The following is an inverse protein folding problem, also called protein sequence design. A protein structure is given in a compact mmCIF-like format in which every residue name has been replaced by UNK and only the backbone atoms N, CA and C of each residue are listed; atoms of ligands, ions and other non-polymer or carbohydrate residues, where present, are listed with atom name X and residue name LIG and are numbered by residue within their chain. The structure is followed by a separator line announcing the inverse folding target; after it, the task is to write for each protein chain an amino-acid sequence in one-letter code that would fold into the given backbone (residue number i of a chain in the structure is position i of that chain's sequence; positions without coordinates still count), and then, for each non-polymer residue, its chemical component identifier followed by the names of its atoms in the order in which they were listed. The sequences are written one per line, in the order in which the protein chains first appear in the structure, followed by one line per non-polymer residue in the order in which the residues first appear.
data_IF_856868056618
#
_entry.id   IF_856868056618
#
_cell.length_a   1.000
_cell.length_b   1.000
_cell.length_c   1.000
_cell.angle_alpha   90.00
_cell.angle_beta   90.00
_cell.angle_gamma   90.00
#
_symmetry.space_group_name_H-M   'P 1'
#
loop_
_entity.id
_entity.type
_entity.pdbx_description
1 polymer ?
#
# COMPACT_ATOMS: atom_id res chain seq x y z
N UNK A 1 4.93 -0.07 3.90
CA UNK A 1 4.48 -0.74 2.88
C UNK A 1 3.92 -2.34 3.18
N UNK A 2 3.17 -2.70 3.11
CA UNK A 2 3.47 -4.54 4.11
C UNK A 2 2.49 -5.61 2.63
N UNK A 3 1.85 -5.31 2.15
CA UNK A 3 1.76 -6.14 1.15
C UNK A 3 3.11 -6.54 0.31
N UNK A 4 3.25 -7.53 -0.36
CA UNK A 4 4.35 -7.75 -1.26
C UNK A 4 4.11 -7.84 -2.32
N UNK A 5 4.36 -7.50 -3.51
CA UNK A 5 4.09 -6.64 -5.11
C UNK A 5 3.50 -8.24 -5.38
N UNK A 6 4.40 -9.25 -5.74
CA UNK A 6 3.82 -10.47 -6.37
C UNK A 6 2.35 -10.73 -5.98
N UNK A 7 1.80 -10.21 -4.93
CA UNK A 7 -0.20 -10.27 -4.67
C UNK A 7 -0.55 -10.49 -6.07
N UNK A 8 0.08 -9.62 -7.11
CA UNK A 8 -0.49 -8.99 -8.09
C UNK A 8 0.15 -9.98 -9.49
N UNK A 9 0.96 -10.81 -8.81
CA UNK A 9 1.70 -12.01 -9.83
C UNK A 9 2.36 -12.82 -9.12
N UNK A 10 1.05 -13.96 -8.97
CA UNK A 10 1.26 -15.19 -8.18
C UNK A 10 1.39 -16.40 -9.40
N UNK A 11 1.17 -16.44 -10.04
CA UNK A 11 0.72 -17.66 -10.84
C UNK A 11 0.43 -17.34 -12.59
N UNK A 12 0.98 -18.20 -13.15
CA UNK A 12 0.15 -17.96 -14.37
C UNK A 12 -1.29 -17.93 -14.70
N UNK A 13 -1.84 -18.68 -14.01
CA UNK A 13 -3.42 -18.72 -14.08
C UNK A 13 -3.99 -17.10 -12.87
N UNK A 14 -3.03 -16.68 -12.06
CA UNK A 14 -3.55 -16.12 -10.84
C UNK A 14 -2.53 -14.38 -11.30
N UNK A 15 -1.89 -13.81 -12.19
CA UNK A 15 -1.65 -12.82 -12.25
C UNK A 15 -2.30 -11.51 -13.35
N UNK A 16 -2.54 -10.69 -12.49
CA UNK A 16 -3.03 -9.64 -13.10
C UNK A 16 -2.26 -8.71 -13.79
N UNK A 17 -0.74 -8.67 -13.54
CA UNK A 17 0.18 -8.11 -14.43
C UNK A 17 0.24 -9.15 -16.00
N UNK A 18 0.26 -10.37 -15.97
CA UNK A 18 -0.35 -10.96 -17.27
C UNK A 18 -1.68 -10.79 -18.16
N UNK A 19 -2.39 -10.51 -17.04
CA UNK A 19 -3.54 -10.42 -17.58
C UNK A 19 -4.07 -8.79 -18.21
N UNK A 20 -3.44 -7.52 -17.59
CA UNK A 20 -2.91 -6.44 -17.93
C UNK A 20 -2.28 -5.97 -19.16
N UNK A 21 -0.87 -7.00 -19.22
CA UNK A 21 -0.28 -6.87 -20.37
C UNK A 21 -0.87 -7.84 -21.75
N UNK A 22 -1.83 -8.93 -21.42
CA UNK A 22 -2.72 -9.23 -22.76
C UNK A 22 -3.36 -8.53 -22.96
N UNK A 23 -4.13 -7.74 -22.35
CA UNK A 23 -5.00 -6.14 -23.14
C UNK A 23 -4.32 -5.25 -23.66
N UNK A 24 -2.97 -4.93 -23.63
CA UNK A 24 -2.03 -4.06 -24.27
C UNK A 24 -1.74 -2.98 -22.88
N UNK A 25 -2.11 -3.04 -22.24
CA UNK A 25 -1.46 -2.08 -20.91
C UNK A 25 0.05 -2.58 -20.54
N UNK A 26 0.87 -1.23 -20.62
CA UNK A 26 2.31 -1.02 -20.51
C UNK A 26 1.99 -1.21 -19.06
N UNK A 27 2.45 -2.34 -18.31
CA UNK A 27 2.59 -2.24 -16.96
C UNK A 27 3.64 -2.22 -16.20
N UNK A 28 3.59 -1.25 -14.92
CA UNK A 28 4.88 -1.12 -14.38
C UNK A 28 4.51 -1.66 -12.69
N UNK A 29 5.43 -2.18 -11.91
CA UNK A 29 5.37 -1.71 -10.66
C UNK A 29 6.23 -1.40 -9.68
N UNK A 30 5.71 -1.18 -8.44
CA UNK A 30 6.63 -0.81 -7.60
C UNK A 30 7.08 -1.86 -6.27
N UNK A 31 8.15 -2.20 -6.61
CA UNK A 31 8.90 -3.14 -5.74
C UNK A 31 9.30 -2.50 -4.37
N UNK A 32 8.43 -2.27 -3.07
CA UNK A 32 8.98 -1.46 -1.74
C UNK A 32 10.46 -2.22 -1.59
N UNK A 33 11.17 -1.92 -1.03
CA UNK A 33 11.86 -2.25 0.40
C UNK A 33 11.72 -2.78 1.46
N UNK A 34 12.17 -3.49 1.58
CA UNK A 34 11.92 -3.87 3.12
C UNK A 34 13.18 -3.19 4.32
N UNK A 35 12.31 -2.34 5.02
CA UNK A 35 13.07 -1.13 5.49
C UNK A 35 14.06 -2.14 6.52
N UNK A 36 15.37 -1.30 7.29
CA UNK A 36 16.17 -1.79 7.99
C UNK A 36 16.58 -0.32 8.88
N UNK A 37 17.06 -0.61 10.33
CA UNK A 37 17.33 0.30 11.10
C UNK A 37 17.34 2.26 10.39
N UNK A 38 18.24 1.81 9.34
CA UNK A 38 18.32 3.27 8.63
C UNK A 38 17.67 4.19 8.39
N UNK A 39 16.23 3.56 7.57
CA UNK A 39 15.06 4.36 7.32
C UNK A 39 14.47 4.04 8.44
N UNK A 40 14.67 4.46 9.08
CA UNK A 40 13.47 4.79 10.70
C UNK A 40 12.58 6.09 10.43
N UNK A 41 13.62 7.21 9.79
CA UNK A 41 12.47 8.43 9.36
C UNK A 41 11.36 8.44 8.07
N UNK A 42 11.69 7.38 7.81
CA UNK A 42 10.67 6.75 6.16
C UNK A 42 8.95 6.78 6.89
N UNK A 43 8.54 8.09 6.70
CA UNK A 43 7.07 8.17 6.38
C UNK A 43 6.37 8.39 5.14
N UNK A 44 5.02 8.66 5.45
CA UNK A 44 4.04 8.74 4.46
C UNK A 44 4.26 9.81 3.66
N UNK A 45 4.96 11.07 3.70
CA UNK A 45 5.76 11.48 2.46
C UNK A 45 6.82 10.57 1.85
N UNK A 46 8.02 10.27 2.86
CA UNK A 46 9.07 9.92 2.09
C UNK A 46 8.22 8.63 0.86
N UNK A 47 7.03 7.90 1.07
CA UNK A 47 6.40 7.35 0.18
C UNK A 47 5.95 7.83 -0.83
N UNK A 48 4.99 9.00 -0.37
CA UNK A 48 4.30 9.81 -1.47
C UNK A 48 5.41 10.15 -2.54
N UNK A 49 6.56 10.73 -2.01
CA UNK A 49 7.96 11.02 -3.24
C UNK A 49 8.09 10.16 -3.56
N UNK A 50 8.20 8.92 -3.03
CA UNK A 50 8.97 7.60 -4.21
C UNK A 50 7.79 7.09 -5.08
N UNK A 51 6.62 7.18 -4.72
CA UNK A 51 5.69 7.32 -6.00
C UNK A 51 5.77 8.49 -7.17
N UNK A 52 6.04 9.22 -6.70
CA UNK A 52 5.90 10.59 -7.77
C UNK A 52 7.00 10.22 -8.53
N UNK A 53 8.26 9.74 -8.03
CA UNK A 53 9.59 9.56 -8.98
C UNK A 53 9.55 8.18 -9.71
N UNK A 54 8.55 7.35 -9.03
CA UNK A 54 8.05 6.05 -10.12
C UNK A 54 7.20 6.75 -10.63
N UNK A 55 5.86 7.86 -10.59
CA UNK A 55 5.08 8.38 -11.60
C UNK A 55 6.46 8.85 -12.85
N UNK A 56 7.34 9.79 -12.39
CA UNK A 56 7.64 10.13 -13.68
C UNK A 56 8.83 9.42 -14.46
N UNK A 57 9.08 8.53 -13.75
CA UNK A 57 10.32 7.60 -14.64
C UNK A 57 9.15 6.57 -15.59
N UNK A 58 8.10 6.22 -15.02
CA UNK A 58 6.98 5.52 -15.99
C UNK A 58 6.81 6.30 -17.02
N UNK A 59 6.53 7.48 -17.27
CA UNK A 59 6.30 8.78 -18.02
C UNK A 59 7.57 8.93 -18.74
N UNK A 60 8.61 9.15 -18.64
CA UNK A 60 10.11 9.25 -19.32
C UNK A 60 10.03 7.67 -20.08
N UNK A 61 9.37 6.41 -19.68
CA UNK A 61 10.08 5.24 -20.12
C UNK A 61 8.96 4.34 -21.22
N UNK A 62 7.61 5.37 -21.11
CA UNK A 62 6.47 5.75 -21.82
C UNK A 62 6.26 6.42 -22.96
N UNK A 63 7.16 7.09 -22.51
CA UNK A 63 6.71 8.46 -23.27
C UNK A 63 5.10 8.99 -22.69
N UNK A 64 4.28 8.46 -22.40
CA UNK A 64 2.67 9.36 -21.50
C UNK A 64 2.90 10.62 -21.00
N UNK A 65 1.92 11.20 -21.21
CA UNK A 65 1.89 12.53 -20.38
C UNK A 65 1.43 11.96 -18.90
N UNK A 66 0.45 10.87 -18.77
CA UNK A 66 0.24 10.78 -17.56
C UNK A 66 0.06 9.40 -17.30
N UNK A 67 -0.21 8.78 -16.23
CA UNK A 67 -0.56 7.03 -15.72
C UNK A 67 -1.87 7.12 -15.45
N UNK A 68 -1.80 5.74 -15.48
CA UNK A 68 -2.90 5.21 -14.87
C UNK A 68 -2.38 4.87 -12.94
N UNK A 69 -2.83 5.00 -12.17
CA UNK A 69 -2.99 4.22 -10.67
C UNK A 69 -3.22 3.51 -10.25
N UNK A 70 -3.10 2.16 -9.81
CA UNK A 70 -3.70 1.30 -9.22
C UNK A 70 -2.97 0.65 -7.89
N UNK A 71 -3.65 0.92 -6.97
CA UNK A 71 -3.50 1.11 -5.13
C UNK A 71 -4.28 0.02 -4.19
N UNK A 72 -3.56 -0.96 -3.75
CA UNK A 72 -4.40 -1.95 -2.85
C UNK A 72 -3.87 -1.07 -1.37
N UNK A 73 -4.83 -1.86 -0.26
CA UNK A 73 -4.84 -1.76 0.81
C UNK A 73 -4.01 0.29 0.92
N UNK A 74 -3.13 0.00 1.89
CA UNK A 74 -1.87 0.66 2.75
C UNK A 74 -1.30 1.83 1.16
N UNK A 75 -0.88 0.48 -0.13
CA UNK A 75 -1.09 1.01 -1.69
C UNK A 75 -1.93 2.24 -1.91
N UNK A 76 -3.41 2.07 -1.92
CA UNK A 76 -4.17 2.91 -1.66
C UNK A 76 -4.43 4.37 -1.58
N UNK A 77 -3.93 4.10 -0.02
CA UNK A 77 -3.91 5.42 0.81
C UNK A 77 -2.33 6.07 0.18
N UNK A 78 -1.56 5.44 -0.18
CA UNK A 78 -0.32 6.07 -0.77
C UNK A 78 -0.79 6.60 -1.96
N UNK A 79 -1.38 6.46 -3.05
CA UNK A 79 -1.83 7.03 -3.97
C UNK A 79 -3.00 8.53 -4.10
N UNK A 80 -3.77 7.99 -2.99
CA UNK A 80 -4.67 9.00 -2.78
C UNK A 80 -3.55 10.16 -2.02
N UNK A 81 -3.38 10.19 -1.26
CA UNK A 81 -1.71 11.16 -0.70
C UNK A 81 -1.36 11.61 -1.85
N UNK A 82 -0.59 11.39 -2.70
CA UNK A 82 0.35 11.52 -3.82
C UNK A 82 -0.72 12.22 -4.65
N UNK A 83 -2.31 11.94 -4.99
CA UNK A 83 -2.72 12.77 -5.88
C UNK A 83 -3.21 13.96 -4.93
N UNK A 84 -3.43 14.29 -4.05
CA UNK A 84 -3.83 15.41 -3.06
C UNK A 84 -2.47 16.43 -2.92
N UNK A 85 -0.90 15.68 -2.88
CA UNK A 85 -0.13 16.82 -3.04
C UNK A 85 -0.05 17.20 -4.62
N UNK A 86 0.04 16.08 -5.69
CA UNK A 86 -0.13 16.97 -6.82
C UNK A 86 -0.96 18.03 -7.05
N UNK A 87 -2.33 17.52 -6.39
CA UNK A 87 -3.47 18.66 -7.07
C UNK A 87 -2.93 20.29 -6.04
N UNK A 88 -2.41 20.04 -4.81
CA UNK A 88 -1.74 21.13 -4.36
C UNK A 88 -0.71 22.05 -4.86
N UNK A 89 0.11 21.12 -5.96
CA UNK A 89 1.35 21.83 -6.49
C UNK A 89 0.47 21.97 -8.22
N UNK A 90 -0.43 21.68 -7.98
CA UNK A 90 -1.41 22.03 -9.85
C UNK A 90 -0.23 20.83 -10.90
N UNK A 91 -0.40 19.80 -10.20
CA UNK A 91 0.38 18.75 -11.18
C UNK A 91 -0.66 17.44 -11.16
N UNK A 92 -1.75 17.50 -10.72
CA UNK A 92 -2.64 16.22 -11.03
C UNK A 92 -2.67 15.44 -12.08
N UNK A 93 -2.34 16.80 -13.18
CA UNK A 93 -2.19 16.10 -14.60
C UNK A 93 -1.67 15.27 -14.87
N UNK A 94 -0.54 14.61 -14.24
CA UNK A 94 0.34 13.19 -14.14
C UNK A 94 -0.46 12.02 -14.07
N UNK A 95 -1.71 12.34 -13.39
CA UNK A 95 -2.53 11.47 -13.25
C UNK A 95 -3.55 11.28 -13.88
N UNK A 96 -4.10 9.75 -14.92
CA UNK A 96 -5.48 10.02 -16.15
C UNK A 96 -6.32 9.23 -15.10
N UNK A 97 -5.95 8.37 -14.47
CA UNK A 97 -6.68 7.50 -13.70
C UNK A 97 -6.62 6.85 -12.24
N UNK A 98 -6.89 6.29 -11.01
CA UNK A 98 -6.64 6.24 -10.29
C UNK A 98 -7.90 4.73 -9.74
N UNK A 99 -7.37 3.75 -9.52
CA UNK A 99 -8.27 2.84 -9.18
C UNK A 99 -7.82 2.32 -7.44
N UNK A 100 -8.75 1.76 -6.68
CA UNK A 100 -8.66 1.56 -5.37
C UNK A 100 -9.14 0.02 -5.15
N UNK A 101 -8.40 -0.98 -4.42
CA UNK A 101 -8.69 -2.37 -4.17
C UNK A 101 -8.78 -2.40 -2.96
N UNK A 102 -9.58 -2.71 -1.61
CA UNK A 102 -9.62 -3.03 -0.79
C UNK A 102 -8.54 -1.91 -0.31
N UNK A 103 -8.63 -0.81 -0.34
CA UNK A 103 -8.37 0.34 0.60
C UNK A 103 -9.08 1.40 1.22
N UNK A 104 -8.32 1.33 2.31
CA UNK A 104 -8.89 2.38 3.58
C UNK A 104 -9.00 3.70 3.18
N UNK A 105 -9.78 4.75 2.80
CA UNK A 105 -9.24 6.06 2.77
C UNK A 105 -10.19 6.83 3.66
N UNK A 106 -10.97 6.19 3.83
CA UNK A 106 -12.01 6.98 5.31
C UNK A 106 -11.98 6.42 6.59
N UNK A 107 -11.13 6.93 7.47
CA UNK A 107 -10.59 6.08 8.87
C UNK A 107 -12.20 6.64 10.16
N UNK A 108 -13.45 7.04 10.00
CA UNK A 108 -14.33 7.03 10.45
C UNK A 108 -15.18 6.11 10.65
N UNK A 109 -14.61 5.16 10.48
CA UNK A 109 -15.42 3.52 10.61
C UNK A 109 -15.22 3.04 12.14
N UNK A 110 -16.43 3.05 12.26
CA UNK A 110 -16.97 2.63 13.89
C UNK A 110 -16.01 1.08 13.80
N UNK A 111 -14.92 0.71 13.64
CA UNK A 111 -14.63 -0.71 13.78
C UNK A 111 -14.69 -1.08 15.37
N UNK A 112 -14.86 -2.42 15.80
CA UNK A 112 -14.46 -2.92 16.62
C UNK A 112 -13.38 -2.95 17.11
N UNK A 113 -12.46 -2.89 15.64
CA UNK A 113 -10.87 -2.89 16.25
C UNK A 113 -10.26 -1.78 16.94
N UNK A 114 -11.11 -0.39 16.60
CA UNK A 114 -10.40 0.79 16.95
C UNK A 114 -11.05 0.89 18.38
N UNK A 115 -11.94 0.22 18.88
CA UNK A 115 -12.27 0.51 20.02
C UNK A 115 -10.46 -0.07 21.35
N UNK A 116 -9.76 -0.94 20.63
CA UNK A 116 -8.56 -1.13 21.39
C UNK A 116 -7.81 -0.72 20.96
N UNK A 117 -7.42 0.48 20.24
CA UNK A 117 -6.62 1.65 20.10
C UNK A 117 -6.58 2.84 20.87
N UNK A 118 -5.88 2.44 22.18
CA UNK A 118 -5.79 4.08 22.55
C UNK A 118 -4.84 4.94 22.53
N UNK A 119 -5.19 6.21 22.49
CA UNK A 119 -4.17 6.95 22.06
C UNK A 119 -2.69 6.73 22.94
N UNK A 120 -2.85 6.40 23.87
CA UNK A 120 -1.87 6.16 24.86
C UNK A 120 -0.44 4.68 24.38
N UNK A 121 -1.85 3.68 23.71
CA UNK A 121 -1.01 2.76 23.22
C UNK A 121 -0.54 3.05 21.54
N UNK A 122 -1.08 3.46 20.95
CA UNK A 122 -0.41 4.29 19.77
C UNK A 122 1.18 5.08 20.09
N UNK A 123 1.00 6.03 20.79
CA UNK A 123 1.93 6.97 21.03
C UNK A 123 2.96 5.84 21.67
N UNK A 124 3.06 4.90 22.60
CA UNK A 124 3.59 4.46 22.83
C UNK A 124 4.11 2.65 21.63
N UNK A 125 3.18 3.02 20.56
CA UNK A 125 3.63 2.10 19.44
C UNK A 125 4.63 2.95 18.51
N UNK A 126 4.75 4.44 18.56
CA UNK A 126 5.24 5.41 17.82
C UNK A 126 6.49 5.44 18.54
N UNK A 127 6.62 5.49 19.87
CA UNK A 127 8.35 5.39 20.36
C UNK A 127 8.70 4.18 20.00
N UNK A 128 7.95 3.49 20.29
CA UNK A 128 8.95 2.15 20.20
C UNK A 128 9.27 1.96 18.82
N UNK A 129 8.34 2.17 17.75
CA UNK A 129 8.81 2.16 16.12
C UNK A 129 10.10 2.61 16.00
N UNK A 130 10.48 4.11 16.50
CA UNK A 130 10.96 5.22 16.70
C UNK A 130 12.39 4.96 17.04
N UNK A 131 12.35 4.12 18.50
CA UNK A 131 14.08 3.43 19.45
C UNK A 131 14.28 2.26 18.93
N UNK A 132 13.34 1.51 18.05
CA UNK A 132 13.48 -0.18 17.63
C UNK A 132 14.00 0.22 15.81
N UNK A 133 13.99 1.28 15.15
CA UNK A 133 14.07 1.90 14.16
C UNK A 133 13.44 1.46 12.68
N UNK A 134 12.79 0.00 13.28
CA UNK A 134 11.68 -0.74 12.21
C UNK A 134 10.49 -1.54 13.00
N UNK A 135 9.78 -1.41 12.35
CA UNK A 135 8.48 -2.45 13.10
C UNK A 135 8.63 -4.14 12.06
N UNK A 136 8.83 -5.03 13.21
CA UNK A 136 9.28 -6.28 12.58
C UNK A 136 8.09 -6.61 12.45
N UNK A 137 8.33 -7.05 11.35
CA UNK A 137 7.23 -8.09 10.40
C UNK A 137 6.07 -8.95 10.88
N UNK A 138 6.85 -9.56 11.58
CA UNK A 138 5.87 -10.67 12.93
C UNK A 138 4.91 -9.55 13.49
N UNK A 139 5.64 -8.30 14.19
CA UNK A 139 4.52 -7.65 14.62
C UNK A 139 3.09 -7.14 13.65
N UNK A 140 3.53 -7.08 12.27
CA UNK A 140 2.71 -6.45 11.33
C UNK A 140 1.71 -7.38 11.60
N UNK A 141 2.34 -8.83 11.05
CA UNK A 141 1.50 -9.34 10.23
C UNK A 141 0.72 -10.39 11.93
N UNK A 142 0.91 -10.24 12.97
CA UNK A 142 0.64 -10.70 14.13
C UNK A 142 -0.77 -9.48 14.32
N UNK A 143 -0.78 -8.07 13.95
CA UNK A 143 -1.34 -6.76 13.92
C UNK A 143 -2.84 -7.04 12.87
N UNK A 144 -2.21 -7.40 11.59
CA UNK A 144 -3.29 -7.86 10.42
C UNK A 144 -4.04 -8.81 10.43
N UNK A 145 -3.28 -10.20 11.06
CA UNK A 145 -3.95 -11.31 11.56
C UNK A 145 -5.36 -11.62 12.47
N UNK A 146 -4.76 -10.17 13.27
CA UNK A 146 -6.21 -9.95 14.23
C UNK A 146 -6.96 -8.82 13.88
N UNK A 147 -6.81 -7.83 13.14
CA UNK A 147 -8.00 -7.33 12.29
C UNK A 147 -8.97 -7.64 11.50
N UNK A 148 -8.83 -9.43 11.16
CA UNK A 148 -9.61 -10.22 9.95
C UNK A 148 -9.66 -11.60 10.44
N UNK A 149 -9.87 -12.22 11.56
CA UNK A 149 -10.12 -13.69 12.21
C UNK A 149 -10.64 -14.33 11.51
N UNK A 150 -12.07 -13.53 10.64
CA UNK A 150 -12.59 -14.68 10.25
C UNK A 150 -11.76 -14.72 8.58
N UNK A 151 -11.48 -13.98 7.83
CA UNK A 151 -10.89 -14.26 6.72
C UNK A 151 -9.46 -14.88 6.32
N UNK A 152 -8.92 -14.81 7.41
CA UNK A 152 -7.52 -15.29 7.81
C UNK A 152 -7.19 -16.74 8.25
N UNK A 153 -7.78 -17.14 9.25
CA UNK A 153 -7.79 -17.91 10.18
C UNK A 153 -8.69 -18.90 9.57
N UNK A 154 -10.20 -18.48 9.41
CA UNK A 154 -11.08 -19.21 9.49
C UNK A 154 -11.78 -19.90 8.23
N UNK A 155 -11.62 -18.90 7.51
CA UNK A 155 -11.55 -19.19 5.61
C UNK A 155 -10.59 -20.49 5.28
N UNK A 156 -9.87 -20.76 5.78
CA UNK A 156 -8.34 -22.13 5.68
C UNK A 156 -9.36 -22.96 6.69
N UNK A 157 -9.71 -22.93 7.43
CA UNK A 157 -10.57 -23.90 8.35
C UNK A 157 -11.79 -24.95 7.23
N UNK A 158 -12.70 -23.36 6.74
CA UNK A 158 -14.13 -24.09 6.07
C UNK A 158 -13.73 -24.44 4.82
N UNK A 159 -12.84 -23.57 3.80
CA UNK A 159 -12.60 -24.46 2.62
C UNK A 159 -11.53 -25.85 2.75
N UNK A 160 -11.40 -26.12 3.57
CA UNK A 160 -10.63 -27.42 3.72
C UNK A 160 -11.36 -28.33 4.83
N UNK A 161 -12.73 -28.20 4.61
CA UNK A 161 -13.37 -29.64 4.82
C UNK A 161 -14.65 -30.02 4.07
#
# INVERSE_FOLDING_TARGET
QINKVYIFDLSNDKSFVQYALKNGLQTFMISWRNPDPRHREWGLSSYVQAVEEAVDACRAISGSKDVNLLGACAGGLTIAALQGHLQARRQLRKVASATYMVSLLDSQIDSPAMLFADEETLESAKRRSYQQGVLDGRDMARVFAWMRPNDLIWNYWVNNY
#
